data_IF_204168973944
#
_entry.id   IF_204168973944
#
_cell.length_a   1.000
_cell.length_b   1.000
_cell.length_c   1.000
_cell.angle_alpha   90.00
_cell.angle_beta   90.00
_cell.angle_gamma   90.00
#
_symmetry.space_group_name_H-M   'P 1'
#
loop_
_entity.id
_entity.type
_entity.pdbx_description
1 polymer ?
#
# COMPACT_ATOMS: atom_id res chain seq x y z
N UNK A 1 -28.24 27.76 3.33
CA UNK A 1 -28.61 26.64 4.38
C UNK A 1 -30.46 26.25 3.93
N UNK A 2 -29.86 24.83 3.64
CA UNK A 2 -31.02 24.08 2.89
C UNK A 2 -30.97 22.72 3.90
N UNK A 3 -31.97 23.12 4.91
CA UNK A 3 -31.88 21.53 5.92
C UNK A 3 -32.53 20.68 5.07
N UNK A 4 -31.90 19.41 4.69
CA UNK A 4 -32.25 18.22 4.39
C UNK A 4 -33.56 17.72 5.74
N UNK A 5 -35.00 17.49 4.54
CA UNK A 5 -35.97 16.82 5.63
C UNK A 5 -35.98 15.26 5.35
N UNK A 6 -35.67 14.46 6.60
CA UNK A 6 -35.98 12.76 6.47
C UNK A 6 -37.14 12.72 5.82
N UNK A 7 -37.16 11.83 5.08
CA UNK A 7 -38.38 10.76 4.12
C UNK A 7 -38.54 9.41 5.11
N UNK A 8 -39.40 9.68 6.17
CA UNK A 8 -39.98 8.75 6.90
C UNK A 8 -40.54 7.22 6.81
N UNK A 9 -40.15 6.38 7.61
CA UNK A 9 -40.61 5.07 7.81
C UNK A 9 -41.38 4.67 7.01
N UNK A 10 -41.45 3.42 6.06
CA UNK A 10 -42.69 2.69 5.90
C UNK A 10 -42.02 1.22 6.92
N UNK A 11 -43.03 0.67 7.85
CA UNK A 11 -43.16 -0.37 8.42
C UNK A 11 -43.26 -1.28 7.68
N UNK A 12 -43.22 -2.84 7.74
CA UNK A 12 -43.89 -3.70 7.47
C UNK A 12 -43.54 -4.98 6.59
N UNK A 13 -42.19 -5.35 6.73
CA UNK A 13 -41.33 -6.62 6.72
C UNK A 13 -40.37 -7.08 7.94
N UNK A 14 -40.91 -7.71 8.98
CA UNK A 14 -39.83 -8.18 9.65
C UNK A 14 -38.46 -8.26 8.71
N UNK A 15 -37.63 -7.41 8.55
CA UNK A 15 -36.29 -7.74 8.26
C UNK A 15 -35.50 -8.71 8.86
N UNK A 16 -35.43 -9.98 8.14
CA UNK A 16 -34.74 -11.15 9.04
C UNK A 16 -33.59 -10.51 8.76
N UNK A 17 -32.56 -10.28 9.65
CA UNK A 17 -31.62 -10.00 9.58
C UNK A 17 -30.70 -11.14 9.43
N UNK A 18 -29.43 -10.62 8.76
CA UNK A 18 -28.89 -11.98 7.92
C UNK A 18 -28.13 -12.22 9.05
N UNK A 19 -27.78 -13.88 8.92
CA UNK A 19 -27.53 -14.23 10.29
C UNK A 19 -25.76 -14.62 10.11
N UNK A 20 -24.82 -13.74 8.94
CA UNK A 20 -23.98 -13.55 8.59
C UNK A 20 -23.11 -12.45 9.59
N UNK A 21 -24.06 -11.12 9.51
CA UNK A 21 -24.16 -10.60 9.81
C UNK A 21 -24.40 -9.97 11.26
N UNK A 22 -25.17 -10.98 11.66
CA UNK A 22 -24.87 -11.60 13.29
C UNK A 22 -23.71 -11.81 13.25
N UNK A 23 -23.14 -13.10 13.17
CA UNK A 23 -22.01 -13.65 13.50
C UNK A 23 -20.87 -12.71 13.29
N UNK A 24 -20.50 -11.96 12.14
CA UNK A 24 -19.67 -10.72 12.06
C UNK A 24 -20.01 -9.33 13.21
N UNK A 25 -20.93 -9.13 13.18
CA UNK A 25 -20.86 -7.37 13.54
C UNK A 25 -21.82 -7.97 15.25
N UNK A 26 -22.48 -8.64 15.31
CA UNK A 26 -23.52 -9.00 16.67
C UNK A 26 -22.49 -9.37 18.03
N UNK A 27 -20.79 -9.16 18.05
CA UNK A 27 -20.40 -9.68 19.25
C UNK A 27 -19.14 -8.65 19.66
N UNK A 28 -19.40 -7.61 19.09
CA UNK A 28 -18.00 -6.51 19.59
C UNK A 28 -18.05 -6.41 21.00
N UNK A 29 -18.82 -6.72 21.95
CA UNK A 29 -18.64 -7.27 23.49
C UNK A 29 -18.53 -8.09 23.91
N UNK A 30 -18.46 -9.51 23.16
CA UNK A 30 -19.15 -10.95 23.63
C UNK A 30 -17.76 -11.42 24.39
N UNK A 31 -18.11 -13.18 25.22
CA UNK A 31 -16.71 -12.98 25.62
C UNK A 31 -16.02 -13.85 24.82
N UNK A 32 -14.69 -13.97 25.00
CA UNK A 32 -14.40 -14.75 24.21
C UNK A 32 -14.59 -16.32 23.33
N UNK A 33 -15.55 -16.85 24.75
CA UNK A 33 -15.64 -18.17 24.11
C UNK A 33 -16.71 -17.90 23.08
N UNK A 34 -17.67 -16.74 23.06
CA UNK A 34 -18.83 -16.95 21.92
C UNK A 34 -18.16 -16.08 20.40
N UNK A 35 -16.96 -15.16 20.90
CA UNK A 35 -16.16 -15.18 19.75
C UNK A 35 -15.62 -15.73 18.84
N UNK A 36 -15.23 -17.15 19.78
CA UNK A 36 -14.83 -18.44 18.80
C UNK A 36 -15.52 -18.90 18.28
N UNK A 37 -16.39 -19.08 19.37
CA UNK A 37 -17.97 -19.92 18.27
C UNK A 37 -18.30 -19.35 17.11
N UNK A 38 -18.30 -18.26 17.32
CA UNK A 38 -18.96 -17.48 15.83
C UNK A 38 -17.78 -17.70 14.19
N UNK A 39 -16.42 -17.52 14.82
CA UNK A 39 -15.60 -17.72 14.27
C UNK A 39 -15.44 -19.24 13.39
N UNK A 40 -15.90 -19.91 14.48
CA UNK A 40 -16.07 -21.62 13.93
C UNK A 40 -17.03 -21.61 13.56
N UNK A 41 -18.09 -20.95 13.11
CA UNK A 41 -19.75 -21.25 12.62
C UNK A 41 -19.38 -20.69 11.41
N UNK A 42 -18.70 -18.99 11.22
CA UNK A 42 -18.19 -18.92 10.04
C UNK A 42 -17.20 -19.24 9.14
N UNK A 43 -16.21 -20.00 9.55
CA UNK A 43 -15.23 -21.02 8.85
C UNK A 43 -15.70 -22.00 8.37
N UNK A 44 -16.77 -22.66 9.07
CA UNK A 44 -17.42 -23.52 8.67
C UNK A 44 -18.96 -23.79 8.01
N UNK A 45 -19.17 -22.23 7.87
CA UNK A 45 -20.29 -22.09 7.15
C UNK A 45 -21.73 -22.99 6.51
N UNK A 46 -20.93 -23.43 5.56
CA UNK A 46 -21.19 -24.17 4.20
C UNK A 46 -21.33 -25.57 4.87
N UNK A 47 -20.97 -25.93 5.84
CA UNK A 47 -20.76 -27.76 5.96
C UNK A 47 -21.36 -27.45 7.45
N UNK A 48 -22.05 -26.59 7.70
CA UNK A 48 -22.72 -26.47 9.38
C UNK A 48 -23.78 -27.21 9.31
N UNK A 49 -25.05 -27.36 8.01
CA UNK A 49 -26.21 -27.66 7.78
C UNK A 49 -26.25 -29.74 8.03
N UNK A 50 -25.13 -30.03 8.19
CA UNK A 50 -24.83 -31.71 7.49
C UNK A 50 -24.54 -32.39 8.36
N UNK A 51 -23.86 -31.70 9.56
CA UNK A 51 -23.67 -32.12 10.74
C UNK A 51 -24.60 -32.55 11.87
N UNK A 52 -24.76 -33.32 12.67
CA UNK A 52 -25.25 -33.58 14.04
C UNK A 52 -24.56 -32.50 15.24
N UNK A 53 -25.95 -32.29 16.20
CA UNK A 53 -25.23 -31.31 17.09
C UNK A 53 -24.46 -31.86 18.37
N UNK A 54 -24.33 -33.45 18.45
CA UNK A 54 -22.75 -33.90 19.12
C UNK A 54 -21.65 -33.79 18.04
N UNK A 55 -21.79 -33.93 17.01
CA UNK A 55 -20.51 -33.21 16.14
C UNK A 55 -19.86 -31.94 16.05
N UNK A 56 -20.92 -31.01 16.02
CA UNK A 56 -20.87 -29.90 16.41
C UNK A 56 -20.69 -29.09 17.61
N UNK A 57 -20.93 -29.74 18.15
CA UNK A 57 -20.16 -29.94 19.77
C UNK A 57 -18.31 -29.96 19.93
N UNK A 58 -18.05 -31.43 19.51
CA UNK A 58 -17.22 -32.14 19.19
C UNK A 58 -16.26 -31.24 18.17
N UNK A 59 -16.60 -30.82 16.76
CA UNK A 59 -15.44 -30.00 16.83
C UNK A 59 -15.15 -28.78 16.79
N UNK A 60 -16.39 -27.87 17.46
CA UNK A 60 -16.22 -26.62 18.60
C UNK A 60 -15.57 -26.81 19.20
N UNK A 61 -15.30 -28.16 20.20
CA UNK A 61 -14.42 -28.56 21.55
C UNK A 61 -15.10 -27.61 22.50
N UNK A 62 -16.45 -27.66 22.71
CA UNK A 62 -17.60 -27.34 23.25
C UNK A 62 -19.06 -27.90 23.76
N UNK A 63 -19.41 -27.82 25.01
CA UNK A 63 -20.90 -28.42 25.21
C UNK A 63 -21.72 -28.21 24.54
N UNK A 64 -22.42 -29.36 24.44
CA UNK A 64 -23.99 -29.04 23.53
C UNK A 64 -24.68 -27.98 24.43
N UNK A 65 -25.16 -27.62 25.86
CA UNK A 65 -25.34 -26.54 26.14
C UNK A 65 -24.79 -25.06 25.96
N UNK A 66 -23.46 -25.19 25.55
CA UNK A 66 -22.73 -23.98 25.33
C UNK A 66 -22.98 -23.42 23.67
N UNK A 67 -23.77 -24.01 23.01
CA UNK A 67 -23.67 -23.85 21.49
C UNK A 67 -25.51 -23.43 21.99
N UNK A 68 -26.08 -24.34 22.70
CA UNK A 68 -27.80 -23.50 22.36
C UNK A 68 -27.67 -22.40 23.26
N UNK A 69 -26.75 -22.21 24.59
CA UNK A 69 -26.65 -20.63 24.84
C UNK A 69 -26.24 -19.68 23.90
N UNK A 70 -24.88 -20.06 22.99
CA UNK A 70 -24.52 -19.32 22.07
C UNK A 70 -25.67 -18.56 20.66
N UNK A 71 -26.49 -20.07 20.56
CA UNK A 71 -27.43 -19.40 19.54
C UNK A 71 -28.65 -18.60 19.64
N UNK A 72 -29.02 -18.71 21.13
CA UNK A 72 -30.03 -17.53 22.11
C UNK A 72 -28.95 -15.98 22.15
N UNK A 73 -27.77 -16.03 22.21
CA UNK A 73 -27.45 -15.20 22.35
C UNK A 73 -26.77 -14.17 20.88
N UNK A 74 -26.69 -14.88 19.42
CA UNK A 74 -27.29 -14.42 18.37
C UNK A 74 -28.74 -14.11 18.26
N UNK A 75 -29.29 -14.46 18.92
CA UNK A 75 -30.91 -14.02 18.39
C UNK A 75 -32.09 -15.28 18.11
N UNK A 76 -31.22 -16.64 17.93
CA UNK A 76 -32.33 -17.97 17.38
C UNK A 76 -32.79 -18.06 18.49
N UNK A 77 -33.64 -18.95 18.31
CA UNK A 77 -34.70 -19.73 19.44
C UNK A 77 -33.65 -20.48 20.27
N UNK A 78 -33.45 -21.64 19.15
CA UNK A 78 -32.35 -22.40 19.70
C UNK A 78 -31.31 -23.10 18.52
N UNK A 79 -30.49 -23.50 18.63
CA UNK A 79 -29.59 -24.20 17.42
C UNK A 79 -29.90 -24.78 16.07
N UNK A 80 -30.99 -25.38 16.51
CA UNK A 80 -31.76 -25.72 15.31
C UNK A 80 -32.59 -24.72 14.37
N UNK A 81 -33.26 -23.49 15.07
CA UNK A 81 -33.34 -22.28 14.49
C UNK A 81 -32.26 -21.80 13.93
N UNK A 82 -31.28 -21.15 14.25
CA UNK A 82 -29.85 -21.29 13.81
C UNK A 82 -29.68 -21.61 12.98
N UNK A 83 -29.40 -23.67 12.51
CA UNK A 83 -29.00 -24.12 11.56
C UNK A 83 -30.01 -23.91 10.15
N UNK A 84 -31.16 -23.65 10.87
CA UNK A 84 -32.31 -23.64 9.55
C UNK A 84 -31.82 -22.21 8.84
N UNK A 85 -31.41 -20.73 9.26
CA UNK A 85 -31.47 -19.89 8.59
C UNK A 85 -30.01 -20.09 8.13
N UNK A 86 -28.96 -20.44 8.64
CA UNK A 86 -27.83 -20.93 7.90
C UNK A 86 -28.29 -21.59 6.39
N UNK A 87 -28.89 -22.62 6.71
CA UNK A 87 -29.46 -23.52 5.52
C UNK A 87 -29.93 -22.65 4.38
N UNK A 88 -30.74 -21.64 5.20
CA UNK A 88 -31.62 -20.60 3.87
C UNK A 88 -30.62 -19.73 3.45
N UNK A 89 -29.73 -19.48 3.55
CA UNK A 89 -28.78 -18.05 3.49
C UNK A 89 -27.38 -18.98 2.89
N UNK A 90 -27.15 -20.20 2.58
CA UNK A 90 -26.13 -21.02 2.22
C UNK A 90 -25.97 -20.75 0.28
N UNK A 91 -27.38 -20.36 -0.36
CA UNK A 91 -27.20 -20.44 -1.44
C UNK A 91 -27.49 -19.29 -1.68
N UNK A 92 -27.54 -18.15 -1.19
CA UNK A 92 -27.34 -16.56 -1.45
C UNK A 92 -25.96 -16.25 -1.94
N UNK A 93 -25.98 -15.84 -3.21
CA UNK A 93 -24.36 -14.99 -3.79
C UNK A 93 -24.00 -14.32 -2.81
N UNK A 94 -24.88 -13.44 -2.22
CA UNK A 94 -24.19 -12.00 -1.59
C UNK A 94 -23.77 -12.71 -0.24
N UNK A 95 -24.01 -13.56 0.06
CA UNK A 95 -23.47 -14.63 1.54
C UNK A 95 -21.94 -14.82 1.20
N UNK A 96 -21.92 -15.58 -0.19
CA UNK A 96 -20.89 -16.27 -0.82
C UNK A 96 -19.78 -14.77 -1.07
N UNK A 97 -19.87 -13.66 -1.29
CA UNK A 97 -18.91 -12.49 -1.85
C UNK A 97 -19.06 -11.99 -0.22
N UNK A 98 -19.50 -12.36 0.69
CA UNK A 98 -19.47 -11.48 2.09
C UNK A 98 -18.82 -12.47 2.87
N UNK A 99 -18.46 -13.61 2.92
CA UNK A 99 -17.81 -14.63 3.36
C UNK A 99 -16.47 -15.17 2.92
N UNK A 100 -16.06 -14.52 1.38
CA UNK A 100 -15.12 -14.52 1.08
C UNK A 100 -14.22 -13.16 0.98
N UNK A 101 -14.53 -11.87 1.32
CA UNK A 101 -13.84 -11.11 2.26
C UNK A 101 -13.90 -11.81 3.48
N UNK A 102 -12.37 -11.51 3.63
CA UNK A 102 -11.88 -11.76 5.22
C UNK A 102 -12.54 -10.25 5.68
N UNK A 103 -13.37 -11.22 6.79
CA UNK A 103 -13.96 -10.42 7.98
C UNK A 103 -13.06 -9.55 8.75
N UNK A 104 -12.52 -8.47 8.68
CA UNK A 104 -11.74 -7.66 9.84
C UNK A 104 -13.09 -7.91 11.11
N UNK A 105 -13.60 -8.82 11.80
CA UNK A 105 -13.80 -8.30 12.68
C UNK A 105 -12.95 -7.55 13.81
N UNK A 106 -12.76 -6.57 13.93
CA UNK A 106 -12.18 -6.00 15.08
C UNK A 106 -11.68 -6.47 15.98
N UNK A 107 -10.43 -7.25 16.09
CA UNK A 107 -9.51 -8.26 17.29
C UNK A 107 -9.21 -9.14 16.60
N UNK A 108 -8.65 -8.81 14.91
CA UNK A 108 -7.61 -9.93 14.85
C UNK A 108 -6.46 -8.89 13.98
N UNK A 109 -5.82 -8.16 14.10
CA UNK A 109 -4.97 -7.46 13.88
C UNK A 109 -4.38 -6.40 15.01
N UNK A 110 -4.11 -6.28 16.13
CA UNK A 110 -3.76 -5.40 16.79
C UNK A 110 -2.92 -6.17 18.36
N UNK A 111 -3.10 -6.98 18.82
CA UNK A 111 -1.87 -7.73 19.84
C UNK A 111 -1.86 -8.87 19.79
N UNK A 112 -0.16 -9.46 19.17
CA UNK A 112 0.40 -10.30 19.85
C UNK A 112 1.36 -9.62 19.85
N UNK A 113 1.85 -8.86 20.94
CA UNK A 113 2.68 -8.36 21.30
C UNK A 113 3.75 -9.87 22.06
N UNK A 114 5.36 -8.27 22.31
CA UNK A 114 5.97 -10.58 22.80
C UNK A 114 5.80 -10.36 24.52
N UNK A 115 4.55 -9.87 25.40
CA UNK A 115 4.14 -10.10 26.22
C UNK A 115 2.92 -11.26 26.20
N UNK A 116 2.65 -11.52 25.45
CA UNK A 116 0.86 -12.25 25.14
C UNK A 116 1.48 -13.76 24.79
N UNK A 117 2.66 -13.57 23.75
CA UNK A 117 3.14 -15.35 23.82
C UNK A 117 3.74 -15.46 25.14
N UNK A 118 4.61 -14.75 25.62
CA UNK A 118 4.89 -15.41 27.06
C UNK A 118 3.75 -15.34 28.03
N UNK A 119 2.86 -14.89 28.21
CA UNK A 119 1.95 -15.23 28.88
C UNK A 119 1.07 -16.27 28.31
N UNK A 120 1.05 -16.85 27.22
CA UNK A 120 0.56 -17.99 26.86
C UNK A 120 1.64 -19.27 27.50
N UNK A 121 2.92 -19.12 27.16
CA UNK A 121 3.95 -20.02 27.35
C UNK A 121 3.73 -20.19 28.82
N UNK A 122 3.51 -19.13 29.60
CA UNK A 122 3.64 -19.57 30.97
C UNK A 122 2.05 -19.94 31.69
N UNK A 123 1.16 -20.05 31.05
CA UNK A 123 0.08 -20.73 31.25
C UNK A 123 -0.05 -22.32 30.55
N UNK A 124 0.56 -22.11 29.38
CA UNK A 124 0.87 -23.61 29.12
C UNK A 124 2.36 -24.36 29.64
N UNK A 125 2.18 -24.08 30.74
CA UNK A 125 3.99 -24.45 31.34
C UNK A 125 5.72 -24.84 30.55
N UNK A 126 5.11 -23.94 29.78
CA UNK A 126 6.51 -23.85 28.41
C UNK A 126 7.58 -23.12 28.91
N UNK A 127 8.63 -23.72 29.56
CA UNK A 127 9.80 -22.39 30.42
C UNK A 127 10.66 -21.50 28.99
N UNK A 128 10.41 -20.34 29.39
CA UNK A 128 10.62 -19.26 28.58
C UNK A 128 12.35 -19.66 27.75
N UNK A 129 12.94 -20.41 27.53
CA UNK A 129 14.09 -20.75 27.06
C UNK A 129 14.06 -21.52 26.01
N UNK A 130 12.50 -22.69 26.20
CA UNK A 130 12.13 -23.03 25.62
C UNK A 130 11.11 -22.64 24.06
N UNK A 131 10.87 -21.27 24.91
CA UNK A 131 9.96 -20.45 23.84
C UNK A 131 10.75 -19.84 23.14
N UNK A 132 11.88 -19.27 23.11
CA UNK A 132 13.45 -18.81 22.97
C UNK A 132 13.70 -19.10 21.76
N UNK A 133 13.92 -20.54 22.14
CA UNK A 133 14.63 -21.54 21.07
C UNK A 133 13.76 -22.34 20.07
N UNK A 134 12.33 -22.16 20.36
CA UNK A 134 11.47 -22.21 19.21
C UNK A 134 11.51 -21.08 18.54
N UNK A 135 11.23 -19.96 18.50
CA UNK A 135 11.18 -18.84 18.29
C UNK A 135 12.24 -18.43 17.22
N UNK A 136 13.72 -18.93 17.65
CA UNK A 136 14.48 -19.19 16.38
C UNK A 136 14.51 -20.33 15.95
N UNK A 137 14.00 -21.89 15.68
CA UNK A 137 13.83 -22.08 15.04
C UNK A 137 13.20 -21.84 13.51
N UNK A 138 11.87 -21.48 13.94
CA UNK A 138 10.72 -20.81 13.15
C UNK A 138 11.10 -19.75 12.51
N UNK A 139 12.25 -18.82 13.00
CA UNK A 139 12.43 -17.81 12.03
C UNK A 139 11.86 -16.44 12.57
N UNK A 140 11.63 -16.32 13.74
CA UNK A 140 10.77 -15.59 14.65
C UNK A 140 11.37 -14.65 15.08
N UNK A 141 12.33 -14.61 15.36
CA UNK A 141 13.11 -13.93 16.49
C UNK A 141 12.52 -12.55 16.33
N UNK A 142 11.41 -11.74 17.08
CA UNK A 142 11.02 -10.79 16.92
C UNK A 142 12.09 -9.34 17.24
N UNK A 143 13.48 -9.65 16.97
CA UNK A 143 14.54 -8.11 16.70
C UNK A 143 14.28 -7.97 15.72
N UNK A 144 13.69 -6.56 15.42
CA UNK A 144 13.36 -5.60 13.85
C UNK A 144 14.43 -5.68 13.27
N UNK A 145 14.47 -6.16 11.96
CA UNK A 145 15.01 -5.82 11.08
C UNK A 145 16.67 -5.19 11.28
N UNK A 146 17.25 -6.01 11.01
CA UNK A 146 18.87 -5.92 11.72
C UNK A 146 19.42 -4.37 10.88
N UNK A 147 18.99 -4.03 9.62
CA UNK A 147 19.21 -3.22 8.95
C UNK A 147 18.64 -1.61 9.37
N UNK A 148 17.13 -2.10 10.05
CA UNK A 148 16.51 -1.08 10.95
C UNK A 148 17.53 -0.52 12.40
N UNK A 149 17.88 -1.59 12.82
CA UNK A 149 18.46 -1.86 14.18
C UNK A 149 19.91 -1.23 14.08
N UNK A 150 20.59 -1.17 12.68
CA UNK A 150 21.83 -0.79 12.66
C UNK A 150 21.85 0.86 12.23
N UNK A 151 20.27 1.38 11.69
CA UNK A 151 20.28 2.76 11.81
C UNK A 151 20.05 3.32 12.86
N UNK A 152 19.30 2.59 13.35
CA UNK A 152 18.62 3.61 14.84
C UNK A 152 20.15 4.03 15.78
N UNK A 153 20.48 2.77 15.74
CA UNK A 153 21.74 3.14 16.52
C UNK A 153 23.29 3.72 15.76
N UNK A 154 23.20 4.03 14.73
CA UNK A 154 24.21 4.74 14.18
C UNK A 154 25.34 5.53 15.08
N UNK A 155 24.63 6.14 15.53
CA UNK A 155 24.90 7.45 16.33
C UNK A 155 25.98 6.61 17.81
N UNK A 156 25.06 5.49 18.23
CA UNK A 156 25.97 4.88 19.15
C UNK A 156 27.33 4.54 19.34
N UNK A 157 27.51 4.08 17.76
CA UNK A 157 28.68 3.32 17.26
C UNK A 157 29.58 4.01 17.58
N UNK A 158 30.96 3.42 17.69
CA UNK A 158 32.17 4.18 17.78
C UNK A 158 33.15 4.39 16.03
N UNK A 159 33.55 5.18 15.93
CA UNK A 159 33.77 5.59 15.01
C UNK A 159 34.54 4.41 14.12
N UNK A 160 35.14 3.68 14.27
CA UNK A 160 35.42 2.27 13.53
C UNK A 160 34.44 1.35 12.84
N UNK A 161 33.10 1.37 14.12
CA UNK A 161 31.97 0.68 14.14
C UNK A 161 31.05 1.35 12.79
N UNK A 162 30.74 3.26 13.25
CA UNK A 162 30.09 3.15 12.19
C UNK A 162 30.18 3.17 11.08
N UNK A 163 32.04 3.02 10.39
CA UNK A 163 32.42 2.40 9.33
C UNK A 163 32.20 1.27 8.63
N UNK A 164 31.90 0.50 9.66
CA UNK A 164 30.95 -0.99 8.98
C UNK A 164 29.76 -0.67 9.09
N UNK A 165 28.94 -0.03 10.05
CA UNK A 165 27.70 0.20 9.50
C UNK A 165 27.42 0.79 8.37
N UNK A 166 27.77 1.68 7.98
CA UNK A 166 27.50 2.78 6.61
C UNK A 166 28.00 1.55 5.27
N UNK A 167 29.10 0.95 5.16
CA UNK A 167 29.72 -0.23 4.42
C UNK A 167 28.31 -1.42 4.06
N UNK A 168 27.72 -1.46 5.64
CA UNK A 168 27.01 -2.47 5.75
C UNK A 168 25.21 -1.86 4.96
N UNK A 169 25.12 -0.60 5.22
CA UNK A 169 23.45 0.23 4.82
C UNK A 169 23.60 0.23 3.47
N UNK A 170 25.07 0.81 2.72
CA UNK A 170 25.09 0.94 1.80
C UNK A 170 25.02 -0.14 0.39
N UNK A 171 25.01 -1.28 1.00
CA UNK A 171 24.86 -2.31 0.03
C UNK A 171 25.02 -3.81 1.23
N UNK A 172 23.35 -3.75 1.84
CA UNK A 172 23.22 -4.80 2.34
C UNK A 172 23.35 -6.00 1.68
N UNK A 173 23.27 -6.52 0.94
CA UNK A 173 23.15 -7.73 -0.55
C UNK A 173 25.04 -8.51 -0.70
N UNK A 174 25.56 -7.57 -0.56
CA UNK A 174 26.89 -7.59 -0.37
C UNK A 174 27.44 -8.43 1.17
N UNK A 175 26.84 -7.40 1.92
CA UNK A 175 27.43 -7.57 3.06
C UNK A 175 26.96 -9.05 4.04
N UNK A 176 25.89 -9.37 3.26
CA UNK A 176 25.20 -11.01 3.60
C UNK A 176 25.91 -11.28 2.78
N UNK A 177 26.54 -11.95 1.60
CA UNK A 177 27.37 -12.87 1.06
C UNK A 177 28.99 -12.72 1.22
N UNK A 178 29.70 -11.43 1.96
CA UNK A 178 31.06 -11.27 1.74
C UNK A 178 31.52 -12.20 3.09
N UNK A 179 32.82 -12.07 2.97
CA UNK A 179 33.52 -12.62 3.88
C UNK A 179 33.71 -11.48 4.52
N UNK A 180 34.57 -11.92 6.22
CA UNK A 180 35.07 -10.91 7.44
C UNK A 180 35.94 -10.10 6.51
N UNK A 181 37.28 -10.49 6.19
CA UNK A 181 38.37 -9.67 5.51
C UNK A 181 37.62 -9.09 4.13
N UNK A 182 36.44 -9.24 3.31
CA UNK A 182 35.97 -8.31 2.21
C UNK A 182 35.14 -7.13 2.79
N UNK A 183 34.03 -7.72 4.20
CA UNK A 183 33.90 -6.30 4.48
C UNK A 183 34.65 -5.31 5.26
N UNK A 184 35.90 -6.27 5.92
CA UNK A 184 36.99 -5.61 6.75
C UNK A 184 37.54 -4.19 5.83
N UNK A 185 37.31 -4.89 4.57
CA UNK A 185 38.13 -4.26 3.27
C UNK A 185 37.02 -3.10 3.08
N UNK A 186 36.22 -3.01 2.46
CA UNK A 186 35.17 -2.44 2.61
C UNK A 186 34.61 -0.98 3.55
N UNK A 187 34.83 -1.34 4.45
CA UNK A 187 34.42 -0.99 5.58
C UNK A 187 35.99 0.30 6.25
N UNK A 188 37.27 -0.33 5.58
CA UNK A 188 38.41 0.03 5.21
C UNK A 188 38.85 0.04 7.17
N UNK A 189 38.99 -1.29 7.49
CA UNK A 189 38.82 -1.39 9.59
C UNK A 189 39.56 -2.96 9.18
N UNK A 190 39.84 -3.01 10.67
CA UNK A 190 40.51 -4.60 10.94
C UNK A 190 39.32 -5.57 11.04
N UNK A 191 39.70 -6.63 10.96
CA UNK A 191 38.50 -8.02 10.71
C UNK A 191 38.11 -7.91 12.01
N UNK A 192 38.40 -7.77 13.44
CA UNK A 192 38.39 -7.84 14.69
C UNK A 192 37.73 -6.27 15.20
N UNK A 193 37.60 -5.42 14.17
CA UNK A 193 36.06 -4.42 14.21
C UNK A 193 35.54 -5.07 13.52
N UNK A 194 35.33 -5.92 12.41
CA UNK A 194 34.36 -6.15 12.08
C UNK A 194 33.39 -6.94 13.35
N UNK A 195 34.07 -8.16 14.02
CA UNK A 195 33.84 -8.84 14.90
C UNK A 195 33.11 -8.22 16.45
N UNK A 196 33.47 -7.10 16.63
CA UNK A 196 33.20 -6.26 17.78
C UNK A 196 31.89 -5.48 17.71
N UNK A 197 31.75 -4.94 16.08
CA UNK A 197 30.52 -4.88 15.80
C UNK A 197 29.58 -5.32 15.71
N UNK A 198 30.01 -6.59 15.22
CA UNK A 198 28.13 -7.15 15.20
C UNK A 198 27.66 -7.41 16.52
N UNK A 199 28.84 -7.73 17.82
CA UNK A 199 28.30 -7.89 18.65
C UNK A 199 27.63 -6.15 19.47
N UNK A 200 28.31 -5.25 19.48
CA UNK A 200 27.76 -3.85 19.08
C UNK A 200 26.37 -4.06 18.84
N UNK A 201 26.07 -4.30 17.31
CA UNK A 201 24.44 -4.65 16.62
C UNK A 201 23.67 -5.58 17.39
N UNK A 202 24.17 -5.81 18.32
CA UNK A 202 23.36 -6.78 19.16
C UNK A 202 23.37 -8.26 18.33
N UNK A 203 24.30 -8.92 17.95
CA UNK A 203 24.34 -10.36 17.56
C UNK A 203 25.59 -11.25 18.06
N UNK A 204 25.08 -12.42 18.28
CA UNK A 204 25.82 -13.31 19.15
C UNK A 204 27.52 -13.28 18.33
N UNK A 205 27.20 -13.25 16.86
CA UNK A 205 28.55 -13.56 16.34
C UNK A 205 28.24 -13.43 15.01
N UNK A 206 29.03 -12.92 14.05
CA UNK A 206 29.58 -12.49 12.67
C UNK A 206 28.47 -13.57 12.04
N UNK A 207 28.46 -14.51 12.25
CA UNK A 207 27.41 -15.74 11.39
C UNK A 207 26.04 -15.51 11.71
N UNK A 208 25.70 -15.17 13.02
CA UNK A 208 24.61 -14.01 13.23
C UNK A 208 24.33 -13.07 12.29
N UNK A 209 24.99 -11.92 12.30
CA UNK A 209 25.10 -10.66 11.60
C UNK A 209 24.69 -10.95 10.18
N UNK A 210 26.08 -11.81 9.45
CA UNK A 210 25.19 -12.18 8.25
C UNK A 210 24.23 -12.69 7.77
N UNK A 211 23.54 -13.90 8.66
CA UNK A 211 22.30 -14.90 8.67
C UNK A 211 21.20 -14.01 8.68
N UNK A 212 21.11 -12.81 9.61
CA UNK A 212 19.76 -11.65 9.61
C UNK A 212 20.19 -10.39 8.63
N UNK A 213 21.46 -10.57 8.41
CA UNK A 213 21.81 -9.71 6.67
C UNK A 213 21.12 -10.50 5.84
N UNK A 214 20.95 -11.34 5.89
CA UNK A 214 21.27 -12.70 4.76
C UNK A 214 19.51 -12.35 4.33
N UNK A 215 18.54 -12.66 5.53
CA UNK A 215 16.86 -12.60 5.95
C UNK A 215 16.86 -11.24 5.47
N UNK A 216 17.78 -10.34 5.72
CA UNK A 216 16.85 -8.50 5.45
C UNK A 216 17.38 -8.47 4.16
N UNK A 217 18.31 -9.07 4.01
CA UNK A 217 18.42 -8.81 2.30
C UNK A 217 17.35 -9.92 1.02
N UNK A 218 16.75 -10.92 1.94
CA UNK A 218 15.64 -11.64 1.34
C UNK A 218 14.34 -11.28 1.65
N UNK A 219 14.14 -10.65 2.49
CA UNK A 219 12.92 -10.42 2.96
C UNK A 219 12.84 -8.86 3.09
N UNK A 220 12.20 -7.98 2.59
CA UNK A 220 11.89 -7.33 3.13
C UNK A 220 10.99 -6.96 4.55
N UNK A 221 11.64 -6.78 5.32
CA UNK A 221 10.87 -7.01 7.07
C UNK A 221 9.62 -6.75 7.18
N UNK A 222 8.92 -7.79 7.77
CA UNK A 222 7.80 -7.21 8.69
C UNK A 222 6.30 -7.08 7.73
N UNK A 223 6.18 -7.42 6.56
CA UNK A 223 4.75 -7.83 5.87
C UNK A 223 3.98 -8.96 6.41
N UNK A 224 3.31 -8.92 7.36
CA UNK A 224 2.06 -10.14 7.36
C UNK A 224 1.27 -9.48 5.96
N UNK A 225 1.66 -8.84 5.07
CA UNK A 225 1.13 -8.86 3.40
C UNK A 225 1.26 -10.30 3.09
N UNK A 226 0.12 -10.96 2.26
CA UNK A 226 0.09 -11.91 1.53
C UNK A 226 1.33 -11.87 0.09
N UNK A 227 1.71 -12.76 0.10
CA UNK A 227 2.62 -13.04 -1.03
C UNK A 227 2.02 -11.79 -2.39
N UNK A 228 1.22 -12.08 -2.38
CA UNK A 228 0.30 -11.08 -3.85
C UNK A 228 0.52 -9.45 -2.97
N UNK A 229 0.44 -8.97 -2.16
CA UNK A 229 0.91 -7.51 -1.86
C UNK A 229 2.05 -7.14 -2.01
N UNK A 230 2.91 -8.15 -1.49
CA UNK A 230 4.12 -8.30 -1.72
C UNK A 230 4.98 -8.00 -3.21
N UNK A 231 4.15 -9.00 -4.14
CA UNK A 231 4.47 -9.29 -5.54
C UNK A 231 4.06 -7.64 -6.53
N UNK A 232 3.15 -7.50 -5.72
CA UNK A 232 2.36 -5.67 -6.37
C UNK A 232 3.34 -4.78 -5.63
N UNK A 233 3.65 -4.70 -4.65
CA UNK A 233 4.62 -3.46 -4.24
C UNK A 233 5.98 -3.42 -4.84
N UNK A 234 6.55 -4.97 -5.23
CA UNK A 234 7.82 -5.16 -5.68
C UNK A 234 7.45 -4.57 -6.80
N UNK A 235 6.41 -5.00 -7.76
CA UNK A 235 6.02 -4.68 -9.42
C UNK A 235 5.80 -3.28 -8.79
N UNK A 236 5.37 -2.42 -8.27
CA UNK A 236 5.25 -0.74 -8.54
C UNK A 236 6.75 -0.28 -8.32
N UNK A 237 7.45 -0.56 -7.55
CA UNK A 237 8.50 -0.35 -7.31
C UNK A 237 9.76 -0.03 -8.32
N UNK A 238 9.43 -1.59 -9.08
CA UNK A 238 10.48 -2.14 -10.25
C UNK A 238 9.80 -1.31 -11.37
N UNK A 239 8.74 -0.32 -11.30
CA UNK A 239 8.23 0.17 -12.77
C UNK A 239 8.47 1.46 -12.08
N UNK A 240 8.75 1.86 -11.21
CA UNK A 240 8.97 3.61 -11.06
C UNK A 240 10.44 3.78 -11.26
N UNK A 241 11.46 2.70 -11.06
CA UNK A 241 12.46 3.03 -10.87
C UNK A 241 12.55 2.63 -12.76
N UNK A 242 12.27 1.99 -13.18
CA UNK A 242 12.80 1.94 -14.91
C UNK A 242 11.70 2.97 -15.16
N UNK A 243 10.67 3.71 -14.87
CA UNK A 243 10.46 5.43 -15.79
C UNK A 243 11.65 6.19 -14.87
N UNK A 244 12.07 5.86 -14.02
CA UNK A 244 13.28 7.31 -13.65
C UNK A 244 14.52 7.01 -14.54
N UNK A 245 14.62 5.71 -14.89
CA UNK A 245 15.69 5.50 -15.94
C UNK A 245 15.63 5.81 -17.23
N UNK A 246 13.95 5.82 -17.77
CA UNK A 246 14.21 6.61 -18.89
C UNK A 246 13.56 7.98 -19.24
N UNK A 247 13.31 8.28 -17.61
CA UNK A 247 12.63 9.74 -18.01
C UNK A 247 13.71 10.98 -17.67
N UNK A 248 13.86 11.49 -18.70
CA UNK A 248 14.93 12.57 -19.54
C UNK A 248 14.29 13.85 -17.96
N UNK A 249 15.35 14.09 -17.64
CA UNK A 249 15.41 15.36 -16.51
C UNK A 249 15.64 16.54 -17.29
N UNK A 250 15.92 16.65 -18.57
CA UNK A 250 15.85 17.67 -19.11
C UNK A 250 14.63 17.79 -19.82
N UNK A 251 13.53 16.92 -20.07
CA UNK A 251 12.45 17.14 -20.41
C UNK A 251 11.46 17.86 -19.03
N UNK A 252 11.60 17.21 -18.26
CA UNK A 252 10.83 17.44 -16.73
C UNK A 252 11.35 19.17 -16.22
N UNK A 253 12.63 19.42 -16.06
CA UNK A 253 13.02 20.76 -16.54
C UNK A 253 12.72 21.89 -17.20
N UNK A 254 12.25 21.44 -18.28
CA UNK A 254 11.45 22.23 -19.13
C UNK A 254 10.52 22.63 -19.09
N UNK A 255 9.44 21.04 -18.59
CA UNK A 255 8.19 21.59 -18.38
C UNK A 255 7.75 22.04 -17.12
N UNK A 256 9.15 22.79 -15.76
CA UNK A 256 8.63 22.96 -14.84
C UNK A 256 9.15 24.71 -15.01
N UNK A 257 9.99 24.83 -16.09
CA UNK A 257 9.76 26.17 -16.40
C UNK A 257 8.72 26.86 -17.53
N UNK A 258 8.56 26.12 -18.39
CA UNK A 258 7.20 26.72 -18.80
C UNK A 258 5.53 26.73 -17.76
N UNK A 259 5.67 25.47 -16.71
CA UNK A 259 4.40 25.64 -15.97
C UNK A 259 4.39 27.42 -15.56
N UNK A 260 6.18 27.97 -14.61
CA UNK A 260 6.52 28.48 -14.01
C UNK A 260 6.38 29.81 -14.83
N UNK A 261 6.23 30.03 -16.37
CA UNK A 261 6.26 31.51 -16.76
C UNK A 261 4.76 31.42 -17.55
N UNK A 262 3.93 30.52 -17.52
CA UNK A 262 2.97 30.56 -18.17
C UNK A 262 1.71 31.18 -17.54
N UNK A 263 1.15 32.32 -17.86
CA UNK A 263 -0.16 32.98 -17.56
C UNK A 263 -1.39 32.37 -16.93
N UNK A 264 -1.94 30.92 -17.44
CA UNK A 264 -2.85 30.23 -17.43
C UNK A 264 -2.20 28.87 -17.66
N UNK A 265 -2.71 27.74 -16.93
CA UNK A 265 -2.31 26.31 -17.55
C UNK A 265 -3.94 25.65 -17.48
N UNK A 266 -3.70 25.16 -18.85
CA UNK A 266 -4.82 24.71 -19.29
C UNK A 266 -4.67 22.81 -19.51
N UNK A 267 -5.63 21.97 -18.42
CA UNK A 267 -5.20 20.37 -18.26
C UNK A 267 -6.17 19.33 -19.15
N UNK A 268 -5.93 18.63 -19.72
CA UNK A 268 -6.45 17.90 -20.75
C UNK A 268 -6.66 16.50 -20.40
N UNK A 269 -7.67 16.08 -19.93
CA UNK A 269 -7.65 14.85 -19.69
C UNK A 269 -8.39 13.71 -20.86
N UNK A 270 -8.03 12.96 -21.38
CA UNK A 270 -8.80 11.87 -22.04
C UNK A 270 -9.91 10.38 -21.73
N UNK A 271 -9.91 10.31 -20.64
CA UNK A 271 -10.55 9.79 -19.92
C UNK A 271 -11.17 9.35 -18.67
N UNK A 272 -11.81 8.70 -18.18
CA UNK A 272 -11.98 8.31 -16.36
C UNK A 272 -10.69 7.74 -15.58
N UNK A 273 -10.00 7.29 -16.49
CA UNK A 273 -8.43 6.98 -15.62
C UNK A 273 -7.83 7.92 -15.47
N UNK A 274 -7.55 8.73 -16.51
CA UNK A 274 -6.93 10.03 -15.82
C UNK A 274 -7.36 11.47 -15.09
N UNK A 275 -8.48 11.41 -15.40
CA UNK A 275 -9.34 12.54 -14.72
C UNK A 275 -8.82 12.41 -13.15
N UNK A 276 -8.99 11.53 -12.05
CA UNK A 276 -8.54 11.95 -10.88
C UNK A 276 -6.85 12.81 -10.92
N UNK A 277 -5.79 12.02 -11.56
CA UNK A 277 -4.59 12.84 -12.15
C UNK A 277 -4.77 14.19 -12.26
N UNK A 278 -5.56 14.63 -13.06
CA UNK A 278 -6.11 16.12 -13.74
C UNK A 278 -6.52 17.26 -12.64
N UNK A 279 -7.02 16.55 -11.64
CA UNK A 279 -8.16 17.28 -10.70
C UNK A 279 -6.93 17.55 -10.00
N UNK A 280 -5.75 16.33 -9.45
CA UNK A 280 -5.09 16.62 -8.52
C UNK A 280 -3.83 17.36 -8.81
N UNK A 281 -3.39 17.30 -9.95
CA UNK A 281 -2.76 18.02 -11.01
C UNK A 281 -2.98 19.61 -10.54
N UNK A 282 -4.42 20.10 -11.30
CA UNK A 282 -4.66 21.31 -10.70
C UNK A 282 -4.80 22.17 -9.26
N UNK A 283 -5.12 21.04 -8.24
CA UNK A 283 -5.39 21.27 -6.61
C UNK A 283 -4.29 21.68 -6.53
N UNK A 284 -2.95 21.08 -6.75
CA UNK A 284 -1.59 21.46 -6.57
C UNK A 284 -0.88 22.56 -7.39
N UNK A 285 -1.80 23.03 -8.19
CA UNK A 285 -0.52 23.84 -9.76
C UNK A 285 -1.48 25.34 -8.62
N UNK A 286 -2.60 25.13 -8.39
CA UNK A 286 -3.23 26.14 -7.50
C UNK A 286 -3.01 26.65 -6.19
N UNK A 287 -2.61 25.25 -5.65
CA UNK A 287 -2.11 25.94 -4.26
C UNK A 287 -0.89 26.73 -4.31
N UNK A 288 0.09 26.37 -5.44
CA UNK A 288 1.25 27.12 -5.50
C UNK A 288 1.16 28.23 -6.76
N UNK A 289 -0.03 29.16 -6.59
CA UNK A 289 -0.40 30.12 -7.06
C UNK A 289 -0.66 30.38 -8.61
N UNK A 290 -0.22 28.67 -9.36
CA UNK A 290 -0.14 28.98 -11.05
C UNK A 290 -1.98 28.67 -11.17
N UNK A 291 -2.52 29.59 -12.01
CA UNK A 291 -3.88 29.26 -12.65
C UNK A 291 -4.17 28.18 -13.68
N UNK A 292 -4.44 27.43 -12.44
CA UNK A 292 -5.18 25.88 -13.86
C UNK A 292 -6.47 25.53 -14.16
N UNK A 293 -6.67 25.13 -15.18
CA UNK A 293 -8.35 24.43 -15.43
C UNK A 293 -8.21 23.54 -15.97
N UNK A 294 -9.08 22.05 -15.49
CA UNK A 294 -9.58 20.77 -16.29
C UNK A 294 -10.75 20.90 -16.78
N UNK A 295 -10.31 20.25 -17.78
CA UNK A 295 -11.31 19.95 -19.59
C UNK A 295 -11.21 18.51 -19.74
N UNK A 296 -12.62 18.40 -19.49
CA UNK A 296 -12.68 16.40 -19.96
C UNK A 296 -13.49 16.52 -20.82
N UNK A 297 -14.14 17.51 -21.31
CA UNK A 297 -15.55 17.44 -22.58
C UNK A 297 -14.66 17.82 -23.81
N UNK A 298 -14.81 16.66 -24.86
CA UNK A 298 -14.21 16.81 -25.20
C UNK A 298 -15.16 18.06 -26.54
N UNK A 299 -16.21 18.45 -26.53
CA UNK A 299 -16.42 19.74 -27.37
C UNK A 299 -16.01 20.61 -26.49
N UNK A 300 -15.93 20.64 -25.27
CA UNK A 300 -15.29 22.12 -24.64
C UNK A 300 -13.58 22.26 -24.91
N UNK A 301 -12.95 20.96 -25.09
CA UNK A 301 -11.21 20.68 -25.86
C UNK A 301 -11.29 21.68 -26.92
N UNK A 302 -12.41 21.20 -27.93
CA UNK A 302 -11.99 21.80 -28.89
C UNK A 302 -12.57 23.62 -28.86
N UNK A 303 -13.05 24.22 -27.81
CA UNK A 303 -13.23 25.68 -28.11
C UNK A 303 -12.31 26.28 -27.17
N UNK A 304 -12.05 25.46 -25.94
CA UNK A 304 -10.87 25.87 -25.40
C UNK A 304 -9.57 26.48 -25.78
N UNK A 305 -8.98 24.84 -26.37
CA UNK A 305 -7.69 24.76 -27.95
C UNK A 305 -8.03 26.15 -28.78
N UNK A 306 -9.19 26.18 -28.69
CA UNK A 306 -8.89 27.48 -30.01
C UNK A 306 -8.61 28.97 -29.55
N UNK A 307 -8.97 29.35 -28.12
CA UNK A 307 -8.98 30.47 -27.77
C UNK A 307 -6.77 30.65 -26.70
N UNK A 308 -6.52 29.09 -26.97
CA UNK A 308 -5.17 29.10 -26.78
C UNK A 308 -4.39 30.23 -27.09
N UNK A 309 -3.14 30.55 -26.49
CA UNK A 309 -2.13 31.51 -27.09
C UNK A 309 -0.50 31.08 -26.60
N UNK A 310 0.28 31.84 -26.78
CA UNK A 310 1.80 31.66 -26.64
C UNK A 310 2.10 31.89 -25.34
N UNK A 311 1.40 32.60 -24.29
CA UNK A 311 1.49 32.92 -23.02
C UNK A 311 0.78 31.54 -22.54
N UNK A 312 0.25 30.79 -22.83
CA UNK A 312 -0.42 29.81 -21.96
C UNK A 312 0.11 28.41 -22.11
N UNK A 313 -0.29 27.46 -21.15
CA UNK A 313 0.32 26.22 -21.70
C UNK A 313 -0.56 25.18 -21.66
N UNK A 314 -0.53 24.09 -22.37
CA UNK A 314 -1.51 22.64 -22.14
C UNK A 314 -0.63 21.71 -21.89
N UNK A 315 -1.30 20.73 -20.60
CA UNK A 315 -0.53 19.28 -20.13
C UNK A 315 -1.87 18.59 -20.77
N UNK A 316 -1.40 17.64 -21.15
CA UNK A 316 -2.45 16.49 -22.15
C UNK A 316 -2.07 15.40 -21.13
N UNK A 317 -3.38 14.97 -20.22
CA UNK A 317 -2.52 13.44 -19.15
C UNK A 317 -3.95 12.38 -20.38
N UNK A 318 -2.56 11.54 -21.09
CA UNK A 318 -3.84 10.52 -22.02
C UNK A 318 -2.80 9.14 -21.29
N UNK A 319 -2.82 8.90 -20.35
CA UNK A 319 -2.11 7.14 -19.63
C UNK A 319 -2.52 6.13 -21.15
N UNK A 320 -3.61 5.63 -21.08
CA UNK A 320 -3.98 4.93 -22.34
C UNK A 320 -4.02 5.34 -23.51
N UNK A 321 -3.19 6.52 -24.04
CA UNK A 321 -3.33 7.27 -25.19
C UNK A 321 -4.16 7.87 -25.32
N UNK A 322 -4.49 9.12 -26.77
CA UNK A 322 -5.35 9.78 -27.08
C UNK A 322 -6.33 9.93 -27.71
N UNK A 323 -7.72 10.30 -27.29
CA UNK A 323 -8.44 9.74 -28.15
C UNK A 323 -8.68 11.10 -29.82
N UNK A 324 -9.15 11.06 -30.66
CA UNK A 324 -9.22 11.46 -31.49
C UNK A 324 -9.75 13.27 -31.61
N UNK A 325 -10.49 13.58 -30.24
CA UNK A 325 -10.97 14.84 -29.92
C UNK A 325 -9.68 15.25 -29.14
N UNK A 326 -9.07 14.93 -28.21
CA UNK A 326 -8.00 15.06 -27.74
C UNK A 326 -6.31 15.41 -28.79
N UNK A 327 -6.44 14.76 -29.45
CA UNK A 327 -5.44 14.96 -30.68
C UNK A 327 -6.00 16.29 -31.59
N UNK A 328 -7.57 16.36 -32.01
CA UNK A 328 -7.83 17.80 -32.66
C UNK A 328 -7.88 19.11 -31.82
N UNK A 329 -7.68 18.49 -30.97
CA UNK A 329 -7.76 19.69 -30.22
C UNK A 329 -6.03 20.48 -29.54
N UNK A 330 -5.25 19.24 -29.18
CA UNK A 330 -3.59 19.72 -29.35
C UNK A 330 -3.33 19.91 -29.93
N UNK A 331 -3.50 19.66 -31.75
CA UNK A 331 -3.11 19.56 -33.18
C UNK A 331 -3.78 21.95 -32.96
N UNK A 332 -5.21 22.13 -32.22
CA UNK A 332 -5.60 23.77 -32.49
C UNK A 332 -4.66 24.32 -31.56
N UNK A 333 -4.54 23.98 -29.84
CA UNK A 333 -3.74 24.30 -29.58
C UNK A 333 -1.91 24.98 -30.15
N UNK A 334 -1.77 24.18 -30.77
CA UNK A 334 0.18 24.61 -31.48
C UNK A 334 -0.38 25.04 -32.74
N UNK A 335 -1.37 25.04 -33.36
CA UNK A 335 -1.55 26.62 -34.31
C UNK A 335 -1.80 27.72 -33.74
N UNK A 336 -2.01 27.85 -32.63
CA UNK A 336 -2.44 28.94 -31.64
C UNK A 336 -0.91 29.65 -31.24
N UNK A 337 -0.11 28.60 -30.71
CA UNK A 337 0.95 28.50 -30.36
C UNK A 337 1.08 28.26 -28.82
N UNK A 338 0.40 27.85 -28.43
CA UNK A 338 0.43 27.32 -26.96
C UNK A 338 1.78 26.33 -26.90
N UNK A 339 2.12 26.07 -26.28
CA UNK A 339 2.94 24.93 -25.45
C UNK A 339 2.47 23.72 -24.58
N UNK A 340 3.15 22.59 -25.47
CA UNK A 340 1.66 21.71 -24.66
C UNK A 340 3.23 20.22 -24.05
N UNK A 341 2.76 20.06 -22.91
CA UNK A 341 3.66 19.07 -22.14
C UNK A 341 2.09 17.80 -22.35
N UNK A 342 3.04 17.11 -22.82
CA UNK A 342 1.79 15.39 -23.31
C UNK A 342 2.57 14.55 -22.24
N UNK A 343 1.52 14.16 -21.28
CA UNK A 343 1.71 12.85 -20.23
C UNK A 343 1.10 11.87 -21.18
N UNK A 344 2.23 11.06 -21.63
CA UNK A 344 1.48 9.32 -21.93
C UNK A 344 2.21 8.79 -22.43
N UNK A 345 1.43 7.47 -21.93
CA UNK A 345 3.12 6.07 -22.61
C UNK A 345 2.75 5.74 -24.15
N UNK A 346 2.15 6.31 -24.97
CA UNK A 346 2.01 6.21 -26.48
C UNK A 346 2.21 7.48 -27.03
N UNK A 347 3.30 8.27 -27.69
CA UNK A 347 3.29 9.28 -27.83
C UNK A 347 2.65 9.25 -29.64
N UNK A 348 2.97 8.44 -30.01
CA UNK A 348 2.52 8.26 -31.30
C UNK A 348 1.97 8.76 -32.37
N UNK A 349 1.07 9.23 -32.88
CA UNK A 349 0.46 10.39 -33.70
C UNK A 349 0.48 11.36 -33.36
N UNK A 350 0.80 12.12 -31.81
CA UNK A 350 0.61 12.83 -31.36
C UNK A 350 1.95 13.29 -31.16
N UNK A 351 2.74 12.77 -31.30
CA UNK A 351 4.44 13.41 -31.32
C UNK A 351 4.61 14.74 -32.16
N UNK A 352 5.04 15.93 -31.49
CA UNK A 352 5.39 17.09 -32.55
C UNK A 352 6.66 17.23 -31.37
N UNK A 353 7.58 17.73 -32.20
CA UNK A 353 9.16 17.65 -32.24
C UNK A 353 9.60 19.23 -31.04
N UNK A 354 7.94 20.00 -30.95
CA UNK A 354 8.25 21.14 -29.77
C UNK A 354 7.83 20.62 -28.44
N UNK A 355 6.83 19.72 -28.73
CA UNK A 355 6.17 19.03 -27.36
C UNK A 355 7.26 18.61 -25.89
N UNK A 356 6.65 18.50 -25.07
CA UNK A 356 7.57 18.18 -23.87
C UNK A 356 7.42 16.86 -23.35
N UNK A 357 7.61 15.84 -24.15
CA UNK A 357 6.76 14.59 -23.77
C UNK A 357 7.48 14.01 -22.76
N UNK A 358 6.59 13.22 -21.54
CA UNK A 358 7.00 13.10 -20.16
C UNK A 358 5.57 11.43 -19.94
N UNK A 359 6.86 10.43 -20.39
CA UNK A 359 6.68 8.85 -19.82
C UNK A 359 5.99 8.41 -18.54
N UNK A 360 4.84 8.21 -18.28
CA UNK A 360 4.10 7.97 -17.13
C UNK A 360 4.55 6.28 -17.03
N UNK A 361 5.22 5.68 -18.33
CA UNK A 361 5.59 3.76 -17.63
C UNK A 361 4.08 3.20 -17.34
N UNK A 362 3.38 2.31 -16.22
CA UNK A 362 2.38 1.63 -16.02
C UNK A 362 1.67 2.27 -15.32
N UNK A 363 1.59 3.50 -16.28
CA UNK A 363 -0.22 4.24 -16.01
C UNK A 363 -0.06 5.18 -14.97
N UNK A 364 -0.97 4.67 -13.59
CA UNK A 364 -1.60 5.15 -12.39
C UNK A 364 0.15 5.71 -11.47
N UNK A 365 0.86 4.99 -11.26
CA UNK A 365 2.25 5.19 -10.57
C UNK A 365 2.71 6.24 -10.61
N UNK A 366 3.35 5.97 -12.07
CA UNK A 366 4.25 6.45 -13.18
C UNK A 366 3.50 7.83 -13.38
N UNK A 367 2.54 8.46 -13.31
CA UNK A 367 1.49 9.37 -13.75
C UNK A 367 1.27 10.45 -12.38
N UNK A 368 1.45 9.70 -11.50
CA UNK A 368 1.80 10.44 -10.27
C UNK A 368 3.02 10.70 -9.59
N UNK A 369 3.86 10.18 -10.27
CA UNK A 369 5.57 10.64 -10.05
C UNK A 369 6.13 11.64 -10.82
N UNK A 370 5.38 11.80 -12.22
CA UNK A 370 5.25 13.23 -13.03
C UNK A 370 4.36 14.30 -12.41
N UNK A 371 3.50 13.99 -12.11
CA UNK A 371 2.83 15.35 -10.94
C UNK A 371 3.48 15.56 -10.21
N UNK A 372 4.13 14.55 -9.12
CA UNK A 372 5.17 15.25 -7.46
C UNK A 372 6.26 16.01 -8.57
N UNK A 373 6.68 15.67 -9.30
CA UNK A 373 8.02 15.93 -9.79
C UNK A 373 8.37 16.97 -10.45
N UNK A 374 6.79 17.45 -11.21
CA UNK A 374 6.70 18.92 -11.84
C UNK A 374 6.07 19.81 -10.88
N UNK A 375 5.13 19.59 -9.66
CA UNK A 375 4.97 20.32 -8.41
C UNK A 375 5.90 20.65 -7.36
N UNK A 376 6.59 19.46 -7.38
CA UNK A 376 7.74 20.02 -6.40
C UNK A 376 9.05 20.55 -7.39
N UNK A 377 9.64 20.87 -8.38
CA UNK A 377 10.10 21.84 -9.11
C UNK A 377 8.99 22.96 -9.35
N UNK A 378 7.76 23.06 -9.44
CA UNK A 378 7.56 24.37 -9.50
C UNK A 378 7.68 25.08 -7.94
N UNK A 379 7.58 24.42 -7.13
CA UNK A 379 7.43 24.91 -5.57
C UNK A 379 9.32 25.29 -4.84
N UNK A 380 9.84 24.45 -5.69
CA UNK A 380 11.50 24.61 -5.47
C UNK A 380 11.42 26.39 -5.99
N UNK A 381 12.41 27.26 -5.15
CA UNK A 381 12.63 28.72 -5.80
C UNK A 381 13.74 28.46 -6.85
N UNK A 382 13.74 29.73 -7.55
CA UNK A 382 14.71 30.11 -8.71
C UNK A 382 16.39 29.45 -8.21
N UNK A 383 16.63 29.04 -7.01
CA UNK A 383 18.20 28.40 -6.61
C UNK A 383 18.59 26.90 -6.42
N UNK A 384 17.47 25.96 -6.95
CA UNK A 384 17.65 24.77 -6.67
C UNK A 384 18.41 24.09 -7.58
N UNK A 385 18.94 24.72 -8.30
CA UNK A 385 19.47 23.98 -10.04
C UNK A 385 21.30 24.53 -9.85
N UNK A 386 21.62 24.52 -8.85
CA UNK A 386 23.05 25.04 -8.46
C UNK A 386 23.45 23.69 -7.47
N UNK A 387 23.60 22.22 -8.05
CA UNK A 387 24.68 21.75 -7.51
C UNK A 387 24.09 20.54 -6.43
N UNK A 388 23.94 19.07 -6.63
CA UNK A 388 25.03 18.37 -6.15
C UNK A 388 24.97 17.30 -6.73
N UNK A 389 26.11 17.21 -7.71
CA UNK A 389 27.37 15.76 -8.00
C UNK A 389 27.19 15.47 -6.38
N UNK A 390 26.49 14.22 -6.19
CA UNK A 390 26.70 13.10 -5.05
C UNK A 390 26.56 11.84 -5.58
#
# INVERSE_FOLDING_TARGET
MMTYQPVTQTQGTHTSMDIVYHLVHGLADSSPQETRLARFFLENFFQLPDASMEQLAARAGVSQATLQQFARTIGCSDMNDFLGQVRHQRDDSRVQQALAVPSQVLGDAAWVDNETLQYLANRGGVAKDVLERFSHSIGRDTDGDIIMRIRQRLAEFSQQESRVAQAILDDPGFAASATIDQLAQAAGVSPATITRFARAAGCDDIRDLRMKLAQASTALPGSGLSSRWQQRLNGIQQTLNQQLEMLQEAAVARAIALLKRANAIHIFSAGAADTPFANLLQYRLLTQGLPASVCSDPALMSFTASMLNSGQAMIVLAGSGPDGALLAAVQQARKQGAEVIMVTSDPGATAHAKDILLSPGDGRYGSLLIIDLLCDGVAAGPEASGGSEF
#
